data_IF_724935354373
#
_entry.id   IF_724935354373
#
_cell.length_a   1.000
_cell.length_b   1.000
_cell.length_c   1.000
_cell.angle_alpha   90.00
_cell.angle_beta   90.00
_cell.angle_gamma   90.00
#
_symmetry.space_group_name_H-M   'P 1'
#
loop_
_entity.id
_entity.type
_entity.pdbx_description
1 polymer ?
#
# COMPACT_ATOMS: atom_id res chain seq x y z
N UNK A 1 -15.58 11.59 9.14
CA UNK A 1 -14.55 10.40 9.60
C UNK A 1 -12.73 10.97 8.73
N UNK A 2 -11.67 10.61 9.44
CA UNK A 2 -10.43 11.06 8.61
C UNK A 2 -10.32 9.63 8.05
N UNK A 3 -9.59 9.24 7.16
CA UNK A 3 -9.39 8.33 6.49
C UNK A 3 -8.12 8.24 6.08
N UNK A 4 -7.76 7.08 5.89
CA UNK A 4 -5.91 6.83 5.04
C UNK A 4 -6.17 6.01 3.96
N UNK A 5 -6.47 6.60 2.93
CA UNK A 5 -6.45 5.97 1.61
C UNK A 5 -5.08 5.69 0.82
N UNK A 6 -4.83 4.16 0.89
CA UNK A 6 -3.53 3.68 0.41
C UNK A 6 -4.03 3.64 -1.26
N UNK A 7 -2.98 4.60 -1.67
CA UNK A 7 -3.32 4.67 -3.16
C UNK A 7 -2.05 3.81 -4.25
N UNK A 8 -2.20 2.93 -5.09
CA UNK A 8 -1.20 1.82 -5.67
C UNK A 8 -1.13 2.80 -7.04
N UNK A 9 -1.36 3.89 -7.42
CA UNK A 9 -1.58 4.89 -8.71
C UNK A 9 -1.76 4.00 -9.82
N UNK A 10 -3.18 2.75 -9.32
CA UNK A 10 -4.01 2.53 -10.64
C UNK A 10 -5.25 3.02 -10.41
N UNK A 11 -6.03 2.88 -11.53
CA UNK A 11 -7.44 3.15 -11.62
C UNK A 11 -8.47 3.03 -10.51
N UNK A 12 -8.68 2.03 -10.18
CA UNK A 12 -9.25 1.45 -8.88
C UNK A 12 -9.20 1.98 -7.30
N UNK A 13 -8.12 2.10 -6.97
CA UNK A 13 -7.73 2.68 -5.93
C UNK A 13 -7.69 4.35 -5.67
N UNK A 14 -7.93 4.77 -7.16
CA UNK A 14 -8.37 6.15 -7.41
C UNK A 14 -9.48 6.53 -7.54
N UNK A 15 -10.47 5.39 -7.97
CA UNK A 15 -11.79 5.97 -7.98
C UNK A 15 -12.09 5.54 -6.15
N UNK A 16 -11.66 4.81 -5.82
CA UNK A 16 -12.48 4.29 -4.43
C UNK A 16 -11.56 5.64 -3.38
N UNK A 17 -10.77 6.92 -3.66
CA UNK A 17 -10.64 7.59 -2.88
C UNK A 17 -11.63 9.12 -3.22
N UNK A 18 -11.72 9.13 -4.77
CA UNK A 18 -13.04 9.56 -4.74
C UNK A 18 -13.98 9.47 -4.16
N UNK A 19 -14.51 8.42 -4.32
CA UNK A 19 -15.97 7.95 -3.18
C UNK A 19 -16.05 8.67 -1.96
N UNK A 20 -14.69 8.40 -1.50
CA UNK A 20 -14.55 8.14 -0.03
C UNK A 20 -14.38 9.70 0.21
N UNK A 21 -14.08 10.74 -0.31
CA UNK A 21 -14.12 12.21 -0.75
C UNK A 21 -15.58 12.54 -0.52
N UNK A 22 -16.29 12.17 -1.30
CA UNK A 22 -17.73 12.29 -1.98
C UNK A 22 -18.43 12.21 -0.67
N UNK A 23 -18.49 10.79 -0.07
CA UNK A 23 -19.16 10.96 1.02
C UNK A 23 -19.00 12.07 2.06
N UNK A 24 -17.89 12.77 1.98
CA UNK A 24 -17.72 13.99 3.10
C UNK A 24 -16.86 13.59 3.98
N UNK A 25 -15.73 12.86 4.04
CA UNK A 25 -14.63 12.26 5.18
C UNK A 25 -13.32 12.97 4.43
N UNK A 26 -12.64 13.06 5.73
CA UNK A 26 -11.49 14.08 5.47
C UNK A 26 -10.40 13.01 5.34
N UNK A 27 -10.04 12.89 3.53
CA UNK A 27 -9.22 11.68 3.36
C UNK A 27 -7.62 12.50 3.20
N UNK A 28 -6.97 11.58 3.74
CA UNK A 28 -5.42 11.50 3.68
C UNK A 28 -4.75 10.44 2.57
N UNK A 29 -4.44 10.93 1.09
CA UNK A 29 -3.71 9.68 0.44
C UNK A 29 -2.26 9.08 0.53
N UNK A 30 -1.73 7.90 0.69
CA UNK A 30 -0.57 7.51 1.32
C UNK A 30 -0.12 6.43 -0.12
N UNK A 31 0.88 6.27 -1.04
CA UNK A 31 1.79 5.15 -1.05
C UNK A 31 2.67 4.68 -0.35
N UNK A 32 3.29 3.16 -0.47
CA UNK A 32 4.45 2.97 0.70
C UNK A 32 4.78 2.50 -0.59
N UNK A 33 6.55 2.93 -0.32
CA UNK A 33 7.50 2.63 -0.75
C UNK A 33 8.32 1.10 -0.30
N UNK A 34 8.32 0.27 -1.12
CA UNK A 34 8.73 -1.29 -1.09
C UNK A 34 10.32 -1.27 -1.39
N UNK A 35 10.44 -1.06 -2.03
CA UNK A 35 11.51 -1.10 -3.01
C UNK A 35 12.37 0.03 -2.91
N UNK A 36 13.98 0.11 -3.03
CA UNK A 36 14.97 1.23 -3.45
C UNK A 36 15.46 0.69 -4.73
N UNK A 37 14.88 1.58 -5.82
CA UNK A 37 15.44 1.43 -7.16
C UNK A 37 16.82 1.31 -7.76
N UNK A 38 17.40 0.82 -6.84
CA UNK A 38 18.80 0.56 -7.02
C UNK A 38 19.52 -1.19 -6.96
N UNK A 39 18.41 -1.93 -5.94
CA UNK A 39 18.80 -2.80 -5.82
C UNK A 39 17.61 -4.11 -6.20
N UNK A 40 16.72 -3.07 -7.33
CA UNK A 40 15.79 -3.92 -8.43
C UNK A 40 16.56 -4.31 -9.89
N UNK A 41 17.42 -5.00 -9.87
CA UNK A 41 17.59 -5.79 -10.93
C UNK A 41 16.67 -6.37 -11.42
N UNK A 42 15.53 -6.35 -11.44
CA UNK A 42 14.41 -6.66 -11.65
C UNK A 42 13.82 -5.67 -13.11
N UNK A 43 13.30 -6.27 -14.12
CA UNK A 43 12.43 -5.65 -15.01
C UNK A 43 11.29 -5.11 -14.72
N UNK A 44 11.10 -3.77 -14.76
CA UNK A 44 10.00 -2.95 -14.45
C UNK A 44 8.73 -3.14 -14.97
N UNK A 45 8.49 -4.70 -15.49
CA UNK A 45 7.26 -4.67 -15.83
C UNK A 45 6.42 -5.24 -14.78
N UNK A 46 6.66 -5.67 -13.46
CA UNK A 46 6.22 -6.90 -11.99
C UNK A 46 6.43 -6.23 -10.74
N UNK A 47 6.58 -4.86 -10.77
CA UNK A 47 7.03 -4.52 -9.12
C UNK A 47 5.38 -3.71 -9.04
N UNK A 48 4.96 -3.59 -8.09
CA UNK A 48 4.30 -2.41 -6.92
C UNK A 48 4.27 -2.14 -6.53
N UNK A 49 4.27 -0.47 -7.50
CA UNK A 49 4.82 0.70 -6.74
C UNK A 49 5.92 1.05 -7.40
N UNK A 50 5.80 1.57 -8.32
CA UNK A 50 7.13 1.86 -9.28
C UNK A 50 7.03 3.58 -9.13
N UNK A 51 7.84 4.42 -9.52
CA UNK A 51 8.21 5.64 -9.05
C UNK A 51 7.08 6.44 -9.69
N UNK A 52 7.09 6.01 -11.32
CA UNK A 52 5.61 6.26 -11.90
C UNK A 52 4.04 6.38 -11.27
N UNK A 53 4.13 4.73 -10.56
CA UNK A 53 2.71 5.13 -9.30
C UNK A 53 2.75 5.82 -8.66
N UNK A 54 3.92 5.79 -8.26
CA UNK A 54 3.85 7.24 -7.13
C UNK A 54 3.23 8.72 -7.62
N UNK A 55 3.65 9.22 -8.95
CA UNK A 55 2.90 10.28 -9.44
C UNK A 55 2.33 10.31 -9.86
N UNK A 56 1.60 8.99 -10.00
CA UNK A 56 -0.07 8.97 -10.21
C UNK A 56 -1.00 9.17 -9.43
N UNK A 57 -0.31 8.92 -8.31
CA UNK A 57 -0.93 8.79 -6.82
C UNK A 57 -0.92 9.96 -6.27
N UNK A 58 0.19 10.57 -6.50
CA UNK A 58 0.24 11.81 -5.78
C UNK A 58 -0.98 12.94 -6.94
N UNK A 59 -0.90 12.77 -7.96
CA UNK A 59 -1.90 13.36 -9.09
C UNK A 59 -3.03 13.37 -8.46
N UNK A 60 -3.44 12.15 -8.83
CA UNK A 60 -4.77 12.25 -8.13
C UNK A 60 -4.88 12.57 -6.87
N UNK A 61 -4.33 12.84 -5.50
CA UNK A 61 -4.32 13.19 -4.23
C UNK A 61 -4.65 14.50 -4.54
N UNK A 62 -4.28 15.38 -5.08
CA UNK A 62 -3.78 16.51 -5.27
C UNK A 62 -5.22 17.27 -5.86
N UNK A 63 -5.51 16.91 -7.10
CA UNK A 63 -6.69 16.51 -7.77
C UNK A 63 -7.89 16.72 -7.00
N UNK A 64 -7.63 15.89 -5.79
CA UNK A 64 -9.07 15.37 -4.76
C UNK A 64 -9.00 16.13 -3.77
N UNK A 65 -7.95 17.15 -3.85
CA UNK A 65 -7.98 18.12 -2.58
C UNK A 65 -7.35 17.19 -1.37
N UNK A 66 -6.60 16.33 -1.55
CA UNK A 66 -6.12 15.39 -0.45
C UNK A 66 -4.42 15.68 0.09
N UNK A 67 -4.22 15.57 1.17
CA UNK A 67 -2.95 15.40 1.74
C UNK A 67 -2.37 14.34 0.89
N UNK A 68 -1.03 13.89 1.08
CA UNK A 68 -0.16 12.78 0.32
C UNK A 68 0.67 12.57 0.99
N UNK A 69 0.99 11.25 2.00
CA UNK A 69 2.51 10.79 2.24
C UNK A 69 2.88 9.86 1.19
N UNK A 70 4.34 9.84 1.06
CA UNK A 70 4.99 8.43 0.97
C UNK A 70 5.48 7.47 2.18
N UNK A 71 5.28 6.68 2.04
CA UNK A 71 5.75 6.02 3.30
C UNK A 71 7.01 5.04 2.99
N UNK A 72 8.55 5.09 3.40
CA UNK A 72 9.14 4.35 2.93
C UNK A 72 9.10 2.89 3.96
N UNK A 73 8.90 1.88 3.07
CA UNK A 73 8.91 0.56 4.23
C UNK A 73 10.01 -0.36 3.65
N UNK A 74 10.77 -0.23 2.51
CA UNK A 74 12.02 -0.82 2.11
C UNK A 74 12.68 -2.02 3.04
N UNK A 75 13.35 -1.28 3.75
CA UNK A 75 13.75 -2.73 5.54
C UNK A 75 12.73 -3.00 5.83
N UNK A 76 11.83 -2.67 6.60
CA UNK A 76 10.40 -3.96 6.74
C UNK A 76 10.38 -4.63 5.86
N UNK A 77 9.78 -4.44 4.48
CA UNK A 77 9.71 -4.81 3.49
C UNK A 77 10.89 -5.66 3.15
N UNK A 78 12.04 -5.99 3.37
CA UNK A 78 13.20 -7.20 3.08
C UNK A 78 13.12 -8.01 4.26
N UNK A 79 13.00 -7.27 5.63
CA UNK A 79 13.06 -8.19 6.62
C UNK A 79 11.77 -9.11 6.61
N UNK A 80 10.70 -8.85 6.45
CA UNK A 80 9.20 -9.15 6.63
C UNK A 80 8.94 -10.70 5.59
N UNK A 81 9.22 -9.95 4.50
CA UNK A 81 9.03 -10.12 3.13
C UNK A 81 10.09 -10.92 2.52
N UNK A 82 11.20 -10.68 2.23
CA UNK A 82 12.03 -11.51 1.22
C UNK A 82 13.26 -12.20 1.92
N UNK A 83 13.34 -11.75 3.48
CA UNK A 83 14.39 -12.89 4.28
C UNK A 83 13.56 -14.21 4.81
N UNK A 84 11.56 -13.68 4.62
CA UNK A 84 11.26 -14.92 5.31
C UNK A 84 10.82 -15.54 3.68
N UNK A 85 10.96 -15.17 2.42
CA UNK A 85 10.93 -15.94 1.67
C UNK A 85 12.07 -16.90 1.07
N UNK A 86 13.08 -16.28 1.41
CA UNK A 86 14.44 -16.55 1.23
C UNK A 86 14.42 -17.86 1.92
N UNK A 87 14.12 -17.47 3.42
CA UNK A 87 14.43 -18.61 4.42
C UNK A 87 13.77 -19.95 3.99
N UNK A 88 12.10 -19.69 3.62
CA UNK A 88 11.36 -20.53 3.43
C UNK A 88 11.35 -21.34 2.37
N UNK A 89 12.34 -20.78 1.33
CA UNK A 89 12.46 -21.56 -0.03
C UNK A 89 13.61 -22.56 0.26
N UNK A 90 14.42 -22.03 0.90
CA UNK A 90 15.87 -23.00 1.44
C UNK A 90 15.36 -24.07 2.19
N UNK A 91 14.13 -24.16 2.85
CA UNK A 91 13.64 -24.74 3.70
C UNK A 91 13.00 -26.08 2.94
N UNK A 92 12.56 -25.42 1.54
CA UNK A 92 11.62 -27.12 0.60
C UNK A 92 10.09 -26.45 1.19
N UNK A 93 9.76 -25.12 1.55
CA UNK A 93 8.61 -24.69 1.76
C UNK A 93 8.52 -23.82 0.46
N UNK A 94 6.81 -23.89 0.19
CA UNK A 94 6.68 -22.64 -1.23
C UNK A 94 6.10 -21.47 -0.33
N UNK A 95 6.66 -20.49 0.28
CA UNK A 95 5.75 -19.53 0.44
C UNK A 95 5.18 -18.45 -0.70
N UNK A 96 4.25 -17.66 0.15
CA UNK A 96 3.04 -16.86 -0.80
C UNK A 96 3.84 -15.21 0.38
N UNK A 97 4.31 -14.73 -0.68
CA UNK A 97 4.88 -13.20 -0.64
C UNK A 97 4.03 -12.17 0.06
N UNK A 98 3.09 -12.41 -0.39
CA UNK A 98 1.49 -11.44 -0.50
C UNK A 98 1.17 -11.41 0.33
N UNK A 99 0.92 -12.68 1.10
CA UNK A 99 1.15 -13.10 2.40
C UNK A 99 0.70 -12.15 3.94
N UNK A 100 2.49 -12.34 3.47
CA UNK A 100 3.54 -11.81 4.38
C UNK A 100 3.41 -9.89 4.41
N UNK A 101 3.24 -9.62 3.12
CA UNK A 101 3.75 -8.61 2.75
C UNK A 101 2.01 -7.66 3.35
N UNK A 102 0.94 -8.23 3.08
CA UNK A 102 -0.13 -8.07 3.73
C UNK A 102 -0.88 -7.98 4.70
N UNK A 103 -0.12 -9.33 5.74
CA UNK A 103 0.03 -8.82 6.97
C UNK A 103 1.32 -7.92 7.77
N UNK A 104 2.17 -7.69 7.49
CA UNK A 104 3.53 -7.00 8.15
C UNK A 104 3.54 -5.84 7.97
N UNK A 105 2.74 -5.19 6.91
CA UNK A 105 3.32 -4.40 5.74
C UNK A 105 1.82 -3.33 6.16
N UNK A 106 1.29 -3.90 5.28
CA UNK A 106 -0.60 -3.16 5.02
C UNK A 106 -1.15 -3.28 5.95
N UNK A 107 -1.55 -4.41 6.67
CA UNK A 107 -1.96 -3.91 8.32
C UNK A 107 -1.47 -3.88 9.15
N UNK A 108 0.10 -4.14 9.25
CA UNK A 108 0.72 -3.64 10.59
C UNK A 108 1.20 -2.13 10.54
N UNK A 109 2.17 -1.82 9.55
CA UNK A 109 2.90 -0.39 9.29
C UNK A 109 2.50 0.80 8.99
N UNK A 110 1.27 0.42 8.31
CA UNK A 110 0.18 1.46 7.82
C UNK A 110 -1.02 1.72 8.56
N UNK A 111 -1.36 0.87 9.32
CA UNK A 111 -2.09 0.99 10.52
C UNK A 111 -1.58 1.75 11.77
N UNK A 112 -0.18 1.57 11.99
CA UNK A 112 0.61 2.62 12.88
C UNK A 112 0.54 3.65 12.28
N UNK A 113 0.79 4.03 10.92
CA UNK A 113 0.89 5.24 10.45
C UNK A 113 -0.21 5.96 10.18
N UNK A 114 -1.25 5.31 9.83
CA UNK A 114 -2.55 5.85 10.09
C UNK A 114 -3.40 6.02 11.76
N UNK A 115 -2.50 5.51 12.57
CA UNK A 115 -2.47 6.39 13.88
C UNK A 115 -2.25 7.20 14.41
N UNK A 116 -1.01 7.36 14.00
CA UNK A 116 0.20 8.65 13.94
C UNK A 116 -0.47 10.17 13.52
N UNK A 117 -1.67 10.00 11.99
CA UNK A 117 -2.54 10.97 11.49
C UNK A 117 -3.56 11.51 12.10
N UNK A 118 -3.77 10.39 13.70
CA UNK A 118 -5.15 10.61 13.64
C UNK A 118 -5.99 10.50 12.91
N UNK A 119 -5.94 9.25 12.38
CA UNK A 119 -7.32 8.68 11.37
C UNK A 119 -7.61 7.79 12.21
N UNK A 120 -9.44 7.56 11.66
CA UNK A 120 -10.46 6.66 12.16
C UNK A 120 -10.24 5.61 11.46
N UNK A 121 -9.98 5.40 10.45
CA UNK A 121 -9.98 4.64 9.14
C UNK A 121 -8.96 4.40 8.53
N UNK A 122 -7.77 3.41 8.66
CA UNK A 122 -7.47 2.79 7.22
C UNK A 122 -7.60 2.35 6.28
N UNK A 123 -7.68 2.81 4.75
CA UNK A 123 -8.62 2.39 3.86
C UNK A 123 -7.78 1.33 2.69
N UNK A 124 -7.18 0.11 2.09
CA UNK A 124 -6.75 0.14 1.19
C UNK A 124 -7.27 -1.38 0.52
N UNK A 125 -7.14 -1.17 -1.04
CA UNK A 125 -7.40 -2.56 -1.71
C UNK A 125 -6.32 -3.28 -2.15
N UNK A 126 -7.09 -4.57 -1.70
CA UNK A 126 -5.67 -6.18 -1.53
C UNK A 126 -6.63 -6.70 -2.79
N UNK A 127 -5.21 -6.82 -3.77
CA UNK A 127 -6.20 -7.96 -4.73
C UNK A 127 -5.49 -9.57 -4.48
N UNK A 128 -5.96 -10.02 -4.55
CA UNK A 128 -6.07 -11.42 -4.34
C UNK A 128 -5.98 -12.12 -6.06
N UNK A 129 -4.94 -12.61 -6.78
CA UNK A 129 -5.45 -13.06 -8.22
C UNK A 129 -5.88 -12.29 -9.09
N UNK A 130 -5.72 -10.95 -8.78
CA UNK A 130 -5.54 -9.93 -9.90
C UNK A 130 -7.24 -9.52 -9.98
N UNK A 131 -8.07 -9.98 -9.10
CA UNK A 131 -9.85 -9.62 -8.94
C UNK A 131 -9.66 -8.47 -7.65
N UNK A 132 -10.44 -7.55 -7.33
CA UNK A 132 -10.64 -6.99 -6.56
C UNK A 132 -11.49 -7.14 -5.71
N UNK A 133 -10.69 -7.68 -4.81
CA UNK A 133 -11.03 -8.17 -3.30
C UNK A 133 -11.55 -7.51 -2.04
N UNK A 134 -12.44 -7.05 -2.08
CA UNK A 134 -13.08 -6.54 -0.23
C UNK A 134 -12.27 -5.63 0.07
N UNK A 135 -12.58 -3.83 0.21
CA UNK A 135 -12.34 -3.24 0.97
C UNK A 135 -12.37 -3.33 2.80
N UNK A 136 -11.27 -3.68 3.04
CA UNK A 136 -10.81 -3.29 4.64
C UNK A 136 -10.83 -2.28 5.16
N UNK A 137 -12.09 -1.58 5.37
CA UNK A 137 -11.54 -0.90 6.57
C UNK A 137 -11.78 -1.48 8.04
N UNK A 138 -10.23 -1.27 8.79
CA UNK A 138 -10.32 -1.82 10.76
C UNK A 138 -10.63 -0.35 11.40
N UNK A 139 -11.86 -0.24 11.74
CA UNK A 139 -12.14 1.00 12.99
C UNK A 139 -10.60 1.19 13.71
N UNK A 140 -10.19 2.37 13.57
CA UNK A 140 -8.85 2.72 15.01
C UNK A 140 -9.26 3.13 16.24
#
# INVERSE_FOLDING_TARGET
MRVLAALSGGVDSSVAALLLRREGNDCIGCTMRLYDNEDAGISRAHTCCTLEDTEDARSVSLRLGMRYYVFNFAEEFHREVIDRFTRSYASGITPNPCIDCNRYLKFGKLYDRAKLLGCDIAWLMISSDGKPERLWHERL
#
